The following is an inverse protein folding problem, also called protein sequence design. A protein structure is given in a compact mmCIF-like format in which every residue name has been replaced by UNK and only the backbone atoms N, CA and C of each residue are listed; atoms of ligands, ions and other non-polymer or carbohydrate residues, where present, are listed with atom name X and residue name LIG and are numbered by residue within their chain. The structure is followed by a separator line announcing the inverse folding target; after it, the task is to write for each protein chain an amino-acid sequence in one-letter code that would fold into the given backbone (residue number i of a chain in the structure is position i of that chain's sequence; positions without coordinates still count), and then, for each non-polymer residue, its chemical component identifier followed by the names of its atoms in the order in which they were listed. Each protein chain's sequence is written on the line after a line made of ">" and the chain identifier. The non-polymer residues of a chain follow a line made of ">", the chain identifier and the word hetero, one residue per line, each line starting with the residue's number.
data_IF_224572463680
#
_entry.id   IF_224572463680
#
_cell.length_a   1.000
_cell.length_b   1.000
_cell.length_c   1.000
_cell.angle_alpha   90.00
_cell.angle_beta   90.00
_cell.angle_gamma   90.00
#
_symmetry.space_group_name_H-M   'P 1'
#
loop_
_entity.id
_entity.type
_entity.pdbx_description
1 polymer ?
#
# COMPACT_ATOMS: atom_id res chain seq x y z
N UNK A 1 4.30 -1.81 19.30
CA UNK A 1 3.40 -2.98 19.83
C UNK A 1 4.80 -4.10 19.65
N UNK A 2 4.61 -5.08 20.34
CA UNK A 2 5.34 -6.28 20.68
C UNK A 2 5.43 -7.06 19.18
N UNK A 3 6.35 -7.74 18.96
CA UNK A 3 6.29 -8.42 17.85
C UNK A 3 5.95 -9.73 17.67
N UNK A 4 5.24 -10.16 18.71
CA UNK A 4 4.53 -11.20 18.85
C UNK A 4 3.25 -10.91 18.49
N UNK A 5 2.80 -10.01 19.46
CA UNK A 5 1.42 -8.96 18.91
C UNK A 5 0.88 -9.18 17.55
N UNK A 6 1.78 -8.37 16.54
CA UNK A 6 1.59 -8.17 15.57
C UNK A 6 1.89 -9.48 14.66
N UNK A 7 2.88 -10.13 14.74
CA UNK A 7 2.34 -11.48 14.29
C UNK A 7 0.76 -12.26 14.18
N UNK A 8 0.22 -12.32 15.60
CA UNK A 8 -0.92 -12.57 15.74
C UNK A 8 -2.29 -11.90 14.96
N UNK A 9 -1.73 -10.42 14.77
CA UNK A 9 -2.68 -9.72 14.25
C UNK A 9 -2.65 -10.28 12.69
N UNK A 10 -1.34 -10.63 12.20
CA UNK A 10 -1.01 -10.80 10.79
C UNK A 10 -1.81 -11.64 10.37
N UNK A 11 -1.52 -12.98 11.12
CA UNK A 11 -2.33 -14.75 11.37
C UNK A 11 -3.98 -14.23 11.21
N UNK A 12 -4.60 -13.05 11.92
CA UNK A 12 -6.00 -13.04 12.07
C UNK A 12 -6.42 -12.11 10.91
N UNK A 13 -5.47 -11.49 10.08
CA UNK A 13 -5.71 -10.71 9.07
C UNK A 13 -5.80 -11.49 7.70
N UNK A 14 -5.30 -12.72 7.69
CA UNK A 14 -4.49 -13.66 6.67
C UNK A 14 -5.70 -14.49 6.65
N UNK A 15 -5.93 -14.85 8.00
CA UNK A 15 -7.78 -15.80 7.84
C UNK A 15 -8.55 -14.95 7.17
N UNK A 16 -8.79 -13.73 7.81
CA UNK A 16 -10.14 -12.80 7.18
C UNK A 16 -10.04 -12.32 5.57
N UNK A 17 -8.49 -12.39 5.50
CA UNK A 17 -8.40 -12.10 4.22
C UNK A 17 -9.12 -13.31 3.27
N UNK A 18 -8.67 -14.67 3.29
CA UNK A 18 -9.21 -15.71 2.71
C UNK A 18 -10.65 -15.72 3.01
N UNK A 19 -11.11 -15.67 3.66
CA UNK A 19 -12.92 -15.90 3.83
C UNK A 19 -13.11 -14.79 3.12
N UNK A 20 -13.31 -13.14 2.98
CA UNK A 20 -13.84 -12.55 1.93
C UNK A 20 -13.29 -12.82 0.24
N UNK A 21 -11.76 -13.26 0.01
CA UNK A 21 -11.63 -13.54 -0.94
C UNK A 21 -12.82 -14.89 -1.80
N UNK A 22 -12.67 -16.05 -0.80
CA UNK A 22 -13.35 -17.00 -1.25
C UNK A 22 -14.73 -16.46 -1.29
N UNK A 23 -15.43 -16.03 -0.20
CA UNK A 23 -16.53 -15.11 -0.22
C UNK A 23 -17.33 -14.67 -1.94
N UNK A 24 -16.24 -13.37 -2.17
CA UNK A 24 -16.47 -12.70 -3.34
C UNK A 24 -15.94 -13.40 -4.39
N UNK A 25 -15.31 -14.51 -4.85
CA UNK A 25 -14.99 -15.16 -5.46
C UNK A 25 -14.42 -14.33 -6.93
N UNK A 26 -13.12 -13.59 -6.08
CA UNK A 26 -12.35 -12.14 -6.90
C UNK A 26 -11.63 -12.38 -6.14
N UNK A 27 -10.22 -11.59 -6.58
CA UNK A 27 -9.17 -10.97 -6.07
C UNK A 27 -7.63 -11.64 -6.29
N UNK A 28 -6.82 -10.47 -5.58
CA UNK A 28 -5.28 -11.19 -6.38
C UNK A 28 -4.10 -11.94 -4.78
N UNK A 29 -5.57 -13.10 -4.23
CA UNK A 29 -4.76 -13.71 -3.29
C UNK A 29 -3.45 -13.37 -3.10
N UNK A 30 -2.83 -14.34 -4.03
CA UNK A 30 -1.34 -13.97 -4.04
C UNK A 30 -0.70 -12.84 -4.02
N UNK A 31 -0.74 -11.61 -4.39
CA UNK A 31 -0.06 -10.71 -3.77
C UNK A 31 -0.57 -9.75 -2.77
N UNK A 32 -2.19 -10.14 -2.27
CA UNK A 32 -2.81 -9.89 -1.02
C UNK A 32 -2.19 -10.77 -0.15
N UNK A 33 -1.43 -12.08 -0.18
CA UNK A 33 -0.69 -12.24 0.84
C UNK A 33 0.82 -11.89 1.48
N UNK A 34 1.02 -11.86 0.09
CA UNK A 34 2.97 -11.42 0.12
C UNK A 34 2.76 -9.88 0.90
N UNK A 35 1.99 -8.96 0.68
CA UNK A 35 2.14 -7.41 1.55
C UNK A 35 1.31 -7.56 2.81
N UNK A 36 0.45 -8.07 3.15
CA UNK A 36 -0.41 -8.48 4.34
C UNK A 36 0.61 -7.88 5.88
N UNK A 37 1.78 -8.85 6.31
CA UNK A 37 2.58 -8.76 6.94
C UNK A 37 3.44 -6.72 6.91
N UNK A 38 3.24 -6.27 5.81
CA UNK A 38 3.55 -5.04 5.66
C UNK A 38 2.39 -4.37 6.04
N UNK A 39 1.25 -4.24 5.64
CA UNK A 39 0.28 -3.54 6.03
C UNK A 39 0.23 -3.78 7.57
N UNK A 40 0.11 -4.73 7.91
CA UNK A 40 -0.64 -4.79 9.55
C UNK A 40 1.13 -4.41 10.23
N UNK A 41 1.82 -4.35 10.04
CA UNK A 41 3.23 -3.67 10.68
C UNK A 41 2.85 -2.20 11.02
N UNK A 42 2.69 -1.69 9.03
CA UNK A 42 2.52 -0.37 9.35
C UNK A 42 1.09 0.42 9.78
N UNK A 43 -0.17 -0.31 9.68
CA UNK A 43 -1.17 0.34 10.50
C UNK A 43 -1.13 -0.15 12.06
N UNK A 44 -0.30 -1.30 12.35
CA UNK A 44 -0.89 -1.71 13.79
C UNK A 44 0.57 -0.89 14.57
N UNK A 45 1.40 -0.78 14.30
CA UNK A 45 2.44 -0.13 14.84
C UNK A 45 3.61 0.87 14.06
N UNK A 46 3.38 1.29 13.21
CA UNK A 46 4.61 2.29 12.51
C UNK A 46 3.58 4.04 12.18
N UNK A 47 2.69 3.89 11.34
CA UNK A 47 1.86 4.80 10.98
C UNK A 47 1.05 5.45 12.27
N UNK A 48 1.19 6.61 12.29
CA UNK A 48 -0.52 7.62 13.11
C UNK A 48 -1.36 7.27 12.43
N UNK A 49 -2.06 6.90 12.78
CA UNK A 49 -3.55 7.08 11.94
C UNK A 49 -4.60 6.85 12.79
N UNK A 50 -5.76 7.37 12.92
CA UNK A 50 -7.11 6.95 13.90
C UNK A 50 -8.53 6.88 13.02
N UNK A 51 -8.85 5.82 13.19
CA UNK A 51 -10.09 4.81 12.76
C UNK A 51 -11.12 5.88 13.14
N UNK A 52 -11.14 6.84 14.25
CA UNK A 52 -12.18 7.77 15.02
C UNK A 52 -12.13 9.13 14.33
N UNK A 53 -10.80 9.25 13.59
CA UNK A 53 -10.77 10.44 12.71
C UNK A 53 -9.89 10.63 11.40
N UNK A 54 -10.34 9.89 10.20
CA UNK A 54 -9.91 9.86 9.44
C UNK A 54 -9.52 10.39 8.01
N UNK A 55 -10.23 11.91 8.71
CA UNK A 55 -9.50 12.40 7.86
C UNK A 55 -8.51 13.52 8.82
N UNK A 56 -8.19 13.13 9.74
CA UNK A 56 -7.23 13.92 10.60
C UNK A 56 -6.32 14.47 9.60
N UNK A 57 -5.71 15.96 9.98
CA UNK A 57 -4.67 16.32 8.97
C UNK A 57 -3.37 16.08 9.12
N UNK A 58 -3.12 15.81 11.00
CA UNK A 58 -1.46 15.21 11.43
C UNK A 58 -1.31 13.88 11.10
N UNK A 59 -2.35 12.98 10.34
CA UNK A 59 -2.40 11.55 10.39
C UNK A 59 -1.24 11.42 9.68
N UNK A 60 -0.22 9.95 9.24
CA UNK A 60 0.40 9.55 8.45
C UNK A 60 -0.09 9.34 7.02
N UNK A 61 0.38 9.43 5.99
CA UNK A 61 -0.62 8.91 4.44
C UNK A 61 -0.15 7.67 3.65
N UNK A 62 -0.89 6.55 3.68
CA UNK A 62 -0.83 5.56 2.97
C UNK A 62 -1.01 5.43 1.54
N UNK A 63 -0.27 5.24 0.17
CA UNK A 63 -0.85 4.63 -1.07
C UNK A 63 -0.30 3.19 -1.22
N UNK A 64 -1.59 2.95 -1.73
CA UNK A 64 -1.38 1.30 -2.29
C UNK A 64 -1.13 1.85 -3.88
N UNK A 65 -0.01 1.46 -3.96
CA UNK A 65 0.25 1.61 -5.74
C UNK A 65 -0.08 0.69 -6.33
N UNK A 66 0.27 -0.84 -5.56
CA UNK A 66 -0.04 -1.84 -5.89
C UNK A 66 -1.54 -2.13 -5.62
N UNK A 67 -2.43 -1.10 -6.49
CA UNK A 67 -3.95 -1.12 -6.06
C UNK A 67 -4.67 -2.66 -6.26
N UNK A 68 -4.32 -3.67 -7.14
CA UNK A 68 -5.04 -5.06 -7.38
C UNK A 68 -4.84 -5.83 -6.06
N UNK A 69 -3.71 -5.31 -5.37
CA UNK A 69 -3.92 -6.42 -4.04
C UNK A 69 -4.78 -5.29 -2.31
N UNK A 70 -5.93 -4.89 -3.01
CA UNK A 70 -6.62 -3.85 -2.56
C UNK A 70 -7.35 -5.04 -0.89
N UNK A 71 -7.73 -6.17 -1.37
CA UNK A 71 -8.66 -6.87 -0.22
C UNK A 71 -7.48 -7.31 0.83
N UNK A 72 -6.15 -7.21 0.59
CA UNK A 72 -5.29 -7.10 1.76
C UNK A 72 -5.31 -6.03 2.85
N UNK A 73 -5.47 -4.38 1.85
CA UNK A 73 -5.94 -3.69 2.77
C UNK A 73 -7.07 -3.12 3.51
N UNK A 74 -8.46 -3.79 2.80
CA UNK A 74 -9.59 -4.14 3.58
C UNK A 74 -9.88 -4.64 4.84
N UNK A 75 -9.24 -5.70 4.63
CA UNK A 75 -8.92 -6.55 6.10
C UNK A 75 -7.82 -6.15 6.71
N UNK A 76 -6.93 -4.73 6.56
CA UNK A 76 -6.27 -4.09 7.37
C UNK A 76 -7.04 -2.85 7.72
N UNK A 77 -8.20 -2.18 6.95
CA UNK A 77 -8.43 -1.59 7.80
C UNK A 77 -9.83 -1.41 8.89
N UNK A 78 -10.72 -3.03 8.38
CA UNK A 78 -11.32 -3.85 8.83
C UNK A 78 -10.56 -3.92 10.51
N UNK A 79 -9.76 -4.41 10.50
CA UNK A 79 -9.14 -5.05 11.34
C UNK A 79 -8.82 -3.50 13.10
N UNK A 80 -7.91 -2.39 11.63
CA UNK A 80 -8.17 -1.35 12.82
C UNK A 80 -9.46 -0.56 12.83
N UNK A 81 -10.23 -0.65 12.70
CA UNK A 81 -11.34 -0.19 12.91
C UNK A 81 -12.23 1.09 11.86
N UNK A 82 -11.14 1.14 10.85
CA UNK A 82 -12.15 2.33 9.93
C UNK A 82 -13.06 2.21 8.88
N UNK A 83 -13.52 0.40 9.04
CA UNK A 83 -14.46 -0.23 8.36
C UNK A 83 -14.97 -1.02 9.10
N UNK A 84 -16.48 -1.75 8.92
CA UNK A 84 -16.73 -2.37 9.94
C UNK A 84 -16.98 -3.78 9.24
N UNK A 85 -16.75 -5.01 10.05
CA UNK A 85 -17.00 -6.52 8.88
C UNK A 85 -18.15 -6.36 8.07
N UNK A 86 -19.30 -5.91 8.44
CA UNK A 86 -20.24 -5.96 7.56
C UNK A 86 -20.38 -4.89 5.97
N UNK A 87 -19.53 -4.15 6.04
CA UNK A 87 -19.03 -3.31 5.23
C UNK A 87 -18.10 -4.02 4.16
N UNK A 88 -16.80 -5.19 5.15
CA UNK A 88 -15.89 -5.70 4.49
C UNK A 88 -16.67 -7.09 3.64
N UNK A 89 -17.72 -7.80 4.44
CA UNK A 89 -18.55 -8.44 4.20
C UNK A 89 -19.27 -8.42 2.69
N UNK A 90 -19.28 -7.15 2.24
CA UNK A 90 -20.47 -7.21 1.13
C UNK A 90 -19.33 -6.54 -0.28
N UNK A 91 -18.20 -7.15 -0.29
CA UNK A 91 -16.99 -7.26 -1.11
C UNK A 91 -17.58 -8.12 -2.13
N UNK A 92 -17.71 -7.61 -3.72
CA UNK A 92 -17.84 -8.25 -4.88
C UNK A 92 -19.45 -8.35 -5.12
N UNK A 93 -20.51 -7.51 -3.94
CA UNK A 93 -21.60 -7.26 -4.46
C UNK A 93 -21.87 -6.17 -4.78
N UNK A 94 -23.31 -5.61 -5.73
CA UNK A 94 -23.53 -4.84 -6.34
C UNK A 94 -23.89 -3.40 -4.85
N UNK A 95 -23.33 -2.68 -5.52
CA UNK A 95 -24.00 -1.05 -4.74
C UNK A 95 -22.48 -1.15 -3.48
N UNK A 96 -21.83 -2.28 -3.32
CA UNK A 96 -20.64 -2.11 -2.59
C UNK A 96 -20.15 -0.99 -2.83
N UNK A 97 -19.23 -0.08 -1.85
CA UNK A 97 -18.28 1.23 -1.85
C UNK A 97 -16.82 0.10 -1.80
N UNK A 98 -17.04 -1.05 -1.81
CA UNK A 98 -15.59 -2.03 -2.05
C UNK A 98 -15.51 -2.31 -3.01
N UNK A 99 -14.48 -1.85 -3.93
CA UNK A 99 -14.20 -2.35 -5.56
C UNK A 99 -13.21 -3.05 -5.54
N UNK A 100 -12.71 -3.90 -6.71
CA UNK A 100 -11.50 -4.58 -6.89
C UNK A 100 -10.25 -3.34 -6.72
N UNK A 101 -10.28 -2.18 -6.37
CA UNK A 101 -8.82 -1.04 -5.95
C UNK A 101 -9.56 0.16 -4.96
N UNK A 102 -8.60 0.23 -4.48
CA UNK A 102 -8.92 1.11 -3.42
C UNK A 102 -9.22 2.76 -4.06
N UNK A 103 -10.72 3.09 -3.36
CA UNK A 103 -11.36 4.32 -3.71
C UNK A 103 -11.46 5.31 -2.65
N UNK A 104 -11.07 6.31 -2.87
CA UNK A 104 -11.46 7.18 -2.01
C UNK A 104 -13.01 7.65 -0.93
N UNK A 105 -13.69 6.76 -1.30
CA UNK A 105 -14.89 6.22 -0.85
C UNK A 105 -14.79 5.66 0.28
N UNK A 106 -13.91 4.45 0.79
CA UNK A 106 -13.67 3.74 1.93
C UNK A 106 -12.67 4.48 2.67
N UNK A 107 -13.53 4.56 3.84
CA UNK A 107 -12.66 5.33 5.15
C UNK A 107 -10.73 5.12 5.29
N UNK A 108 -10.43 5.85 5.14
CA UNK A 108 -8.91 5.52 5.91
C UNK A 108 -8.09 4.81 4.21
N UNK A 109 -8.77 5.75 2.65
CA UNK A 109 -7.96 5.78 1.60
C UNK A 109 -7.63 7.06 1.37
N UNK A 110 -6.65 7.17 0.83
CA UNK A 110 -6.01 8.70 0.11
C UNK A 110 -6.54 8.70 -0.91
N UNK A 111 -6.06 8.03 -1.68
CA UNK A 111 -6.38 8.31 -3.37
C UNK A 111 -6.69 6.98 -4.06
N UNK A 112 -7.41 7.20 -5.21
CA UNK A 112 -7.67 6.02 -5.90
C UNK A 112 -7.03 5.36 -6.89
N UNK A 113 -6.39 4.39 -6.81
CA UNK A 113 -4.86 3.69 -7.56
C UNK A 113 -5.55 2.14 -8.55
N UNK A 114 -4.86 2.05 -9.22
CA UNK A 114 -4.80 0.61 -9.96
C UNK A 114 -4.23 1.24 -11.52
N UNK A 115 -3.93 2.33 -11.75
CA UNK A 115 -2.65 2.41 -12.86
C UNK A 115 -1.61 2.32 -12.09
N UNK A 116 -0.54 1.05 -12.70
CA UNK A 116 0.37 1.04 -11.75
C UNK A 116 1.51 1.88 -12.28
N UNK A 117 2.68 1.87 -11.30
CA UNK A 117 3.27 3.27 -11.66
C UNK A 117 3.16 4.51 -10.94
N UNK A 118 2.09 5.11 -11.04
CA UNK A 118 2.00 6.58 -10.49
C UNK A 118 1.37 6.69 -8.90
N UNK A 119 1.36 5.45 -7.90
CA UNK A 119 1.03 5.63 -6.83
C UNK A 119 2.11 6.74 -6.09
N UNK A 120 3.78 6.21 -6.49
CA UNK A 120 4.39 7.08 -5.83
C UNK A 120 4.98 8.52 -6.15
N UNK A 121 4.21 9.00 -7.23
CA UNK A 121 4.28 10.04 -8.10
C UNK A 121 3.61 11.01 -6.84
N UNK A 122 2.39 10.52 -6.73
CA UNK A 122 1.04 10.97 -5.91
C UNK A 122 1.77 10.87 -4.28
N UNK A 123 2.69 10.01 -4.21
CA UNK A 123 3.39 10.05 -2.22
C UNK A 123 4.00 11.39 -2.69
N UNK A 124 5.04 11.27 -3.61
CA UNK A 124 5.95 12.68 -4.15
C UNK A 124 5.32 13.77 -3.46
N UNK A 125 4.25 13.87 -4.11
CA UNK A 125 3.13 15.19 -3.98
C UNK A 125 2.61 15.43 -2.53
N UNK A 126 2.39 14.63 -2.17
CA UNK A 126 1.91 14.55 -0.71
C UNK A 126 2.63 14.45 0.37
N UNK A 127 4.14 14.38 0.27
CA UNK A 127 5.02 14.42 1.12
C UNK A 127 6.20 15.90 0.79
N UNK A 128 5.35 16.26 -0.29
CA UNK A 128 6.29 18.06 -0.68
C UNK A 128 5.11 19.18 -0.08
N UNK A 129 3.78 18.77 -0.20
CA UNK A 129 2.82 18.98 0.98
C UNK A 129 2.89 19.41 1.69
N UNK A 130 3.19 18.47 2.81
CA UNK A 130 3.72 17.77 4.07
C UNK A 130 4.89 18.68 4.34
N UNK A 131 6.23 18.94 3.81
CA UNK A 131 6.74 19.98 4.01
C UNK A 131 6.93 21.77 3.45
N UNK A 132 5.77 21.79 2.69
CA UNK A 132 5.26 23.36 1.86
C UNK A 132 4.48 23.79 3.54
N UNK A 133 3.92 22.96 4.17
CA UNK A 133 3.02 23.31 5.51
C UNK A 133 3.65 22.89 6.93
N UNK A 134 5.08 22.80 6.47
CA UNK A 134 5.43 22.26 7.73
C UNK A 134 4.64 21.39 9.03
N UNK A 135 4.44 20.18 7.80
CA UNK A 135 3.79 19.05 8.61
C UNK A 135 4.71 18.20 9.03
N UNK A 136 4.57 17.52 9.75
CA UNK A 136 5.25 16.09 10.30
C UNK A 136 4.81 14.57 10.20
N UNK A 137 4.28 14.73 9.15
CA UNK A 137 3.10 13.56 8.53
C UNK A 137 4.30 12.59 7.73
N UNK A 138 4.60 11.62 7.60
CA UNK A 138 5.21 11.01 6.61
C UNK A 138 4.13 9.99 6.24
N UNK A 139 4.50 10.17 4.65
CA UNK A 139 4.08 9.26 3.13
C UNK A 139 4.58 7.95 3.26
N UNK A 140 3.92 6.82 3.01
CA UNK A 140 4.08 5.79 3.00
C UNK A 140 3.17 5.22 1.41
N UNK A 141 4.44 4.34 0.20
CA UNK A 141 3.89 3.93 -0.36
C UNK A 141 4.63 2.84 -0.91
N UNK A 142 3.12 1.76 -0.90
CA UNK A 142 3.75 0.36 -1.32
C UNK A 142 3.23 0.12 -2.19
N UNK A 143 3.99 -0.45 -3.36
CA UNK A 143 4.42 -0.64 -4.58
C UNK A 143 5.18 -2.48 -4.81
N UNK A 144 4.42 -3.21 -6.16
CA UNK A 144 4.99 -3.92 -6.38
C UNK A 144 6.69 -3.78 -7.23
N UNK A 145 6.83 -5.61 -7.00
CA UNK A 145 7.78 -5.08 -7.43
C UNK A 145 8.02 -5.42 -9.51
N UNK A 146 6.86 -5.69 -10.14
CA UNK A 146 6.43 -5.69 -11.20
C UNK A 146 6.32 -4.59 -11.88
N UNK A 147 6.03 -3.60 -11.04
CA UNK A 147 5.40 -2.52 -11.22
C UNK A 147 6.89 -1.39 -11.28
N UNK A 148 7.74 -1.96 -10.98
CA UNK A 148 9.06 -1.07 -11.30
C UNK A 148 9.13 -1.48 -12.74
N UNK A 149 8.85 -2.01 -13.58
CA UNK A 149 8.87 -1.43 -14.68
C UNK A 149 8.55 -0.23 -15.41
N UNK A 150 7.43 0.68 -15.22
CA UNK A 150 7.14 1.66 -14.82
C UNK A 150 7.80 2.92 -15.09
N UNK A 151 7.66 3.64 -16.54
CA UNK A 151 8.99 4.86 -16.21
C UNK A 151 8.54 5.71 -14.88
N UNK A 152 7.35 6.63 -14.97
CA UNK A 152 7.13 7.02 -13.73
C UNK A 152 7.42 6.72 -12.49
N UNK A 153 8.03 5.20 -12.20
CA UNK A 153 8.69 5.09 -10.91
C UNK A 153 9.94 5.74 -10.85
N UNK A 154 10.79 5.68 -11.87
CA UNK A 154 11.74 6.54 -11.91
C UNK A 154 12.13 8.02 -12.06
N UNK A 155 10.64 8.68 -12.66
CA UNK A 155 10.34 9.87 -12.63
C UNK A 155 10.66 10.58 -11.03
N UNK A 156 9.48 9.44 -10.48
CA UNK A 156 8.74 10.37 -8.61
C UNK A 156 10.37 9.97 -8.30
N UNK A 157 10.86 8.82 -8.47
CA UNK A 157 11.94 8.47 -7.47
C UNK A 157 12.99 9.64 -7.51
N UNK A 158 13.44 10.19 -9.02
CA UNK A 158 13.86 11.24 -9.02
C UNK A 158 14.07 12.93 -8.47
N UNK A 159 12.27 13.09 -8.51
CA UNK A 159 11.98 13.94 -7.86
C UNK A 159 11.78 13.82 -6.43
N UNK A 160 11.82 12.37 -5.65
CA UNK A 160 12.01 12.34 -4.16
C UNK A 160 12.98 12.68 -4.02
N UNK A 161 14.39 12.31 -4.54
CA UNK A 161 15.50 12.64 -4.13
C UNK A 161 15.62 13.89 -4.51
N UNK A 162 15.54 14.74 -5.74
CA UNK A 162 15.47 16.15 -5.53
C UNK A 162 15.05 17.60 -4.90
N UNK A 163 13.80 16.64 -4.65
CA UNK A 163 13.38 17.55 -3.27
C UNK A 163 13.70 17.09 -1.68
N UNK A 164 14.59 16.11 -1.53
CA UNK A 164 14.52 15.87 -0.24
C UNK A 164 13.81 15.43 0.03
N UNK A 165 12.86 14.65 0.03
CA UNK A 165 11.28 14.47 0.84
C UNK A 165 11.82 12.87 1.88
N UNK A 166 12.30 13.37 3.12
CA UNK A 166 12.31 12.21 3.85
C UNK A 166 11.85 12.06 4.92
N UNK A 167 10.75 12.56 4.05
CA UNK A 167 9.19 11.95 4.97
C UNK A 167 8.80 11.29 3.94
N UNK A 168 9.26 10.35 2.79
CA UNK A 168 8.23 9.61 1.67
C UNK A 168 9.43 8.30 2.06
N UNK A 169 8.57 7.10 2.07
CA UNK A 169 8.89 5.88 2.23
C UNK A 169 8.47 5.26 1.17
N UNK A 170 9.17 4.72 0.90
CA UNK A 170 9.02 3.90 -0.82
C UNK A 170 9.11 2.40 -0.53
N UNK A 171 7.92 1.47 -0.06
CA UNK A 171 7.98 -0.12 0.00
C UNK A 171 7.82 -0.51 -1.35
N UNK A 172 9.00 -1.62 -1.63
CA UNK A 172 8.82 -2.68 -2.79
C UNK A 172 8.32 -4.02 -2.44
N UNK A 173 7.10 -4.57 -2.61
CA UNK A 173 6.52 -5.73 -2.16
C UNK A 173 7.52 -6.76 -3.32
N UNK A 174 8.66 -7.61 -2.88
CA UNK A 174 9.50 -8.34 -3.86
C UNK A 174 9.05 -9.19 -3.95
N UNK A 175 8.31 -9.65 -4.39
CA UNK A 175 7.48 -11.51 -4.30
C UNK A 175 7.87 -11.99 -5.47
N UNK A 176 8.74 -11.69 -6.39
CA UNK A 176 8.90 -12.10 -7.75
C UNK A 176 8.52 -12.38 -8.78
N UNK A 177 6.92 -12.10 -8.24
CA UNK A 177 5.67 -12.95 -9.47
C UNK A 177 5.37 -11.50 -10.89
N UNK A 178 5.46 -11.55 -11.92
CA UNK A 178 4.54 -10.77 -12.00
C UNK A 178 3.37 -11.23 -13.34
N UNK A 179 2.19 -11.34 -13.48
CA UNK A 179 1.55 -11.89 -14.14
C UNK A 179 1.28 -13.14 -14.74
N UNK A 180 2.37 -13.62 -15.93
CA UNK A 180 2.19 -14.74 -16.30
C UNK A 180 3.60 -15.22 -16.24
N UNK A 181 4.59 -14.98 -15.33
CA UNK A 181 6.09 -15.70 -15.23
C UNK A 181 6.82 -14.92 -13.90
N UNK A 182 7.88 -14.91 -14.01
CA UNK A 182 8.59 -14.67 -12.81
C UNK A 182 9.05 -12.97 -13.03
N UNK A 183 9.25 -12.06 -12.50
CA UNK A 183 9.96 -10.83 -12.71
C UNK A 183 11.51 -10.67 -13.79
N UNK A 184 12.01 -11.50 -13.65
CA UNK A 184 13.23 -11.70 -14.42
C UNK A 184 12.72 -12.59 -16.18
N UNK A 185 11.97 -13.26 -15.69
CA UNK A 185 11.64 -14.01 -17.12
C UNK A 185 10.65 -12.55 -18.17
N UNK A 186 9.72 -11.80 -17.30
CA UNK A 186 8.88 -11.21 -17.97
C UNK A 186 9.50 -9.69 -18.08
N UNK A 187 10.54 -8.94 -17.20
CA UNK A 187 11.04 -7.96 -17.47
C UNK A 187 12.06 -8.09 -16.47
N UNK A 188 13.53 -7.84 -16.31
CA UNK A 188 14.42 -8.29 -15.55
C UNK A 188 14.24 -7.14 -14.48
N UNK A 189 14.60 -7.00 -13.66
CA UNK A 189 14.57 -5.67 -12.60
C UNK A 189 15.84 -5.87 -11.30
N UNK A 190 16.85 -6.99 -11.52
CA UNK A 190 17.56 -6.49 -10.54
C UNK A 190 18.94 -5.87 -11.27
N UNK A 191 20.04 -5.61 -10.29
CA UNK A 191 19.95 -5.34 -8.58
C UNK A 191 18.84 -3.91 -8.32
N UNK A 192 17.60 -4.30 -8.01
CA UNK A 192 17.13 -3.63 -7.61
C UNK A 192 17.44 -2.25 -6.50
N UNK A 193 18.03 -3.02 -5.68
CA UNK A 193 19.07 -1.87 -4.77
C UNK A 193 19.85 -0.96 -5.46
N UNK A 194 20.13 -1.37 -6.36
CA UNK A 194 21.25 -0.48 -6.68
C UNK A 194 20.89 0.45 -7.75
N UNK A 195 19.88 0.10 -8.06
CA UNK A 195 18.97 0.93 -9.11
C UNK A 195 18.36 2.45 -8.29
N UNK A 196 17.88 1.99 -7.08
CA UNK A 196 17.40 2.94 -6.36
C UNK A 196 18.52 3.74 -5.28
N UNK A 197 19.64 2.80 -5.07
CA UNK A 197 20.82 3.45 -4.69
C UNK A 197 21.24 4.82 -5.67
N UNK A 198 21.25 4.37 -6.98
CA UNK A 198 21.66 5.33 -7.62
C UNK A 198 20.81 6.48 -8.02
N UNK A 199 19.67 6.40 -7.89
CA UNK A 199 18.54 7.57 -7.55
C UNK A 199 18.66 8.42 -6.39
N UNK A 200 19.69 7.51 -5.23
CA UNK A 200 20.20 8.54 -4.36
C UNK A 200 18.79 8.24 -3.14
N UNK A 201 18.38 7.26 -3.04
CA UNK A 201 17.72 6.67 -1.86
C UNK A 201 18.67 6.06 -0.97
N UNK A 202 18.05 5.90 0.70
CA UNK A 202 18.66 4.91 1.44
C UNK A 202 18.00 4.15 1.12
N UNK A 203 18.33 2.64 0.95
CA UNK A 203 18.09 1.35 0.87
C UNK A 203 18.45 0.07 1.57
#
# INVERSE_FOLDING_TARGET
>A
MQVETLELQSEKNRKRLVEIVYKAKAGHIGGDLSCLNVLTALYFDIMRVWPDKPKETKRDRFVMSKGHCVEALYVTLEAKGFISREVTDTLGEFGSILSGHPTIEVPGIEVNTGALGHGLSVGVGMAMAAKMDKADYKTYVLMGDGEQGEGSIYEAAMAGNQYKLDNLVAIIDRNRLQISGTTEEVMSLESMRDRWTAFGWDV
#
